data_IF_338000017800
#
_entry.id   IF_338000017800
#
_cell.length_a   1.000
_cell.length_b   1.000
_cell.length_c   1.000
_cell.angle_alpha   90.00
_cell.angle_beta   90.00
_cell.angle_gamma   90.00
#
_symmetry.space_group_name_H-M   'P 1'
#
loop_
_entity.id
_entity.type
_entity.pdbx_description
1 polymer ?
#
# COMPACT_ATOMS: atom_id res chain seq x y z
N UNK A 1 1.88 5.67 3.53
CA UNK A 1 2.29 4.52 2.99
C UNK A 1 2.17 5.51 1.71
N UNK A 2 1.23 6.21 1.45
CA UNK A 2 1.15 6.72 0.00
C UNK A 2 2.46 7.75 -0.45
N UNK A 3 3.20 8.22 0.32
CA UNK A 3 4.23 9.50 -0.09
C UNK A 3 5.40 8.23 -0.29
N UNK A 4 5.72 7.01 0.31
CA UNK A 4 6.24 6.38 0.22
C UNK A 4 6.56 5.77 -1.12
N UNK A 5 5.64 5.14 -1.31
CA UNK A 5 5.10 4.71 -2.67
C UNK A 5 5.30 5.78 -4.10
N UNK A 6 4.99 6.78 -3.69
CA UNK A 6 5.14 8.38 -4.79
C UNK A 6 6.88 8.20 -4.73
N UNK A 7 7.37 8.36 -3.69
CA UNK A 7 8.98 8.25 -3.53
C UNK A 7 9.87 7.30 -4.06
N UNK A 8 9.32 6.03 -3.83
CA UNK A 8 9.91 4.50 -4.70
C UNK A 8 9.81 4.62 -5.97
N UNK A 9 8.57 5.16 -6.77
CA UNK A 9 8.09 5.32 -8.15
C UNK A 9 8.96 6.81 -8.80
N UNK A 10 9.35 7.35 -8.24
CA UNK A 10 9.88 8.40 -8.93
C UNK A 10 11.25 8.48 -8.50
N UNK A 11 12.22 7.35 -7.73
CA UNK A 11 13.34 6.88 -7.86
C UNK A 11 13.65 5.59 -8.73
N UNK A 12 12.32 5.08 -9.33
CA UNK A 12 12.55 3.82 -9.92
C UNK A 12 12.62 4.59 -11.28
N UNK A 13 11.69 5.68 -11.99
CA UNK A 13 11.84 5.99 -13.11
C UNK A 13 12.96 7.07 -13.12
N UNK A 14 13.78 7.58 -11.89
CA UNK A 14 14.56 8.05 -12.76
C UNK A 14 16.00 7.04 -12.72
N UNK A 15 16.06 6.19 -12.32
CA UNK A 15 17.15 5.08 -12.34
C UNK A 15 16.89 4.29 -13.61
N UNK A 16 15.34 4.69 -14.04
CA UNK A 16 15.31 3.74 -15.37
C UNK A 16 15.99 4.91 -16.39
N UNK A 17 15.49 6.03 -16.09
CA UNK A 17 16.30 6.96 -17.33
C UNK A 17 17.55 7.27 -17.06
N UNK A 18 18.42 7.10 -15.88
CA UNK A 18 20.03 6.88 -16.43
C UNK A 18 20.82 5.55 -16.45
N UNK A 19 19.77 4.59 -16.29
CA UNK A 19 20.31 3.65 -16.96
C UNK A 19 20.36 3.39 -18.49
N UNK A 20 19.51 3.69 -18.71
CA UNK A 20 18.79 4.16 -20.41
C UNK A 20 19.69 4.59 -21.35
N UNK A 21 20.63 5.81 -20.62
CA UNK A 21 21.80 6.82 -20.95
C UNK A 21 23.08 5.87 -20.82
N UNK A 22 23.09 4.97 -20.45
CA UNK A 22 23.78 4.60 -19.79
C UNK A 22 25.15 5.45 -18.50
N UNK A 23 24.43 6.45 -17.99
CA UNK A 23 24.67 6.51 -16.32
C UNK A 23 24.61 5.92 -15.08
N UNK A 24 23.58 5.03 -15.32
CA UNK A 24 23.02 4.10 -14.17
C UNK A 24 23.49 2.75 -14.69
N UNK A 25 23.88 1.89 -13.01
CA UNK A 25 23.45 0.35 -13.79
C UNK A 25 22.22 -0.50 -13.84
N UNK A 26 22.52 -1.54 -14.05
CA UNK A 26 21.61 -2.54 -13.72
C UNK A 26 21.22 -2.68 -12.35
N UNK A 27 22.46 -2.51 -11.69
CA UNK A 27 21.91 -3.21 -10.28
C UNK A 27 21.26 -1.88 -9.52
N UNK A 28 21.43 -0.58 -10.39
CA UNK A 28 20.78 0.54 -9.02
C UNK A 28 19.67 0.07 -9.66
N UNK A 29 19.13 0.00 -11.08
CA UNK A 29 17.97 -0.21 -11.54
C UNK A 29 16.71 -1.35 -10.44
N UNK A 30 17.65 -2.44 -10.39
CA UNK A 30 17.14 -3.45 -9.78
C UNK A 30 16.75 -3.28 -8.41
N UNK A 31 17.44 -2.40 -7.49
CA UNK A 31 17.30 -2.28 -5.97
C UNK A 31 16.29 -1.24 -6.07
N UNK A 32 16.31 -0.20 -7.01
CA UNK A 32 14.73 0.44 -7.06
C UNK A 32 13.31 0.50 -7.62
N UNK A 33 13.48 -1.12 -7.89
CA UNK A 33 12.19 -1.60 -8.26
C UNK A 33 12.05 -2.47 -7.24
N UNK A 34 12.95 -2.91 -6.38
CA UNK A 34 12.51 -4.11 -5.07
C UNK A 34 11.81 -2.82 -4.63
N UNK A 35 12.83 -2.11 -4.14
CA UNK A 35 12.12 -0.92 -3.31
C UNK A 35 10.82 -0.17 -3.35
N UNK A 36 10.45 0.08 -4.76
CA UNK A 36 8.97 0.20 -5.37
C UNK A 36 8.01 -1.09 -5.06
N UNK A 37 8.52 -2.32 -5.42
CA UNK A 37 7.69 -3.88 -4.88
C UNK A 37 7.77 -3.75 -3.19
N UNK A 38 8.37 -3.45 -2.49
CA UNK A 38 8.43 -3.23 -0.95
C UNK A 38 7.33 -2.50 -0.81
N UNK A 39 7.06 -0.60 -1.22
CA UNK A 39 5.98 0.17 -0.95
C UNK A 39 5.02 -0.25 -1.36
N UNK A 40 4.63 -0.84 -2.40
CA UNK A 40 3.60 -1.19 -3.04
C UNK A 40 3.02 -2.22 -2.08
N UNK A 41 3.76 -3.28 -1.06
CA UNK A 41 3.57 -4.10 -0.38
C UNK A 41 2.90 -3.48 1.07
N UNK A 42 3.92 -2.72 1.47
CA UNK A 42 3.86 -1.93 2.82
C UNK A 42 2.19 -0.77 2.66
N UNK A 43 1.74 -0.42 1.18
CA UNK A 43 0.68 0.18 1.00
C UNK A 43 -0.81 -0.12 1.05
N UNK A 44 -0.61 -1.73 1.03
CA UNK A 44 -1.77 -3.03 0.84
C UNK A 44 -1.76 -3.69 2.22
N UNK A 45 -0.74 -3.94 2.73
CA UNK A 45 -0.60 -3.99 4.07
C UNK A 45 -1.05 -3.13 5.41
N UNK A 46 -0.51 -2.06 4.95
CA UNK A 46 -1.83 -0.60 5.77
C UNK A 46 -3.42 -0.87 5.50
N UNK A 47 -3.74 -0.93 4.63
CA UNK A 47 -4.59 -0.89 3.65
C UNK A 47 -5.33 -2.61 4.44
N UNK A 48 -5.14 -3.84 4.34
CA UNK A 48 -5.53 -4.64 5.32
C UNK A 48 -5.56 -4.23 6.96
N UNK A 49 -4.41 -3.51 7.42
CA UNK A 49 -4.38 -3.36 8.83
C UNK A 49 -5.62 -2.55 9.49
N UNK A 50 -6.07 -1.43 8.18
CA UNK A 50 -6.78 -0.70 8.65
C UNK A 50 -8.56 -1.67 8.71
N UNK A 51 -8.67 -2.13 7.68
CA UNK A 51 -10.15 -3.02 7.89
C UNK A 51 -10.21 -3.82 9.02
N UNK A 52 -9.00 -4.65 9.04
CA UNK A 52 -9.12 -5.33 10.18
C UNK A 52 -9.61 -4.35 11.31
N UNK A 53 -8.63 -3.68 11.64
CA UNK A 53 -8.92 -2.22 12.97
C UNK A 53 -10.49 -1.81 12.87
N UNK A 54 -10.73 -1.90 11.67
CA UNK A 54 -12.38 -1.57 11.26
C UNK A 54 -13.50 -2.23 12.21
N UNK A 55 -12.94 -3.31 11.39
CA UNK A 55 -13.65 -4.88 11.74
C UNK A 55 -14.07 -4.65 13.46
N UNK A 56 -12.65 -4.69 13.71
CA UNK A 56 -12.16 -5.16 15.81
C UNK A 56 -12.97 -4.16 16.42
N UNK A 57 -13.10 -2.64 15.45
CA UNK A 57 -14.27 -1.54 16.11
C UNK A 57 -15.23 -1.92 16.17
N UNK A 58 -16.19 -1.72 14.86
CA UNK A 58 -17.18 -2.11 14.64
C UNK A 58 -18.04 -3.68 15.63
N UNK A 59 -17.07 -4.50 16.09
CA UNK A 59 -17.45 -5.68 16.41
C UNK A 59 -17.47 -5.31 18.40
N UNK A 60 -16.42 -4.64 18.91
CA UNK A 60 -16.31 -4.18 20.15
C UNK A 60 -17.37 -3.07 20.39
N UNK A 61 -17.90 -2.36 19.60
CA UNK A 61 -18.87 -1.26 19.58
C UNK A 61 -20.23 -2.16 19.70
N UNK A 62 -20.33 -3.15 19.23
CA UNK A 62 -21.60 -4.07 19.15
C UNK A 62 -22.66 -3.30 18.03
N UNK A 63 -22.27 -2.21 16.72
CA UNK A 63 -22.65 -2.53 16.04
C UNK A 63 -23.11 -3.44 14.74
N UNK A 64 -22.28 -4.59 15.04
CA UNK A 64 -22.65 -5.53 14.39
C UNK A 64 -23.71 -6.43 14.88
N UNK A 65 -24.02 -6.55 15.91
CA UNK A 65 -25.27 -7.13 16.35
C UNK A 65 -26.34 -6.62 16.30
N UNK A 66 -26.34 -5.17 15.42
CA UNK A 66 -27.90 -4.62 15.47
C UNK A 66 -27.86 -4.64 13.86
N UNK A 67 -27.82 -5.50 12.92
CA UNK A 67 -28.00 -5.37 11.53
C UNK A 67 -29.37 -6.20 12.06
N UNK A 68 -30.44 -6.32 12.92
CA UNK A 68 -31.48 -7.41 12.40
C UNK A 68 -32.36 -6.01 12.06
N UNK A 69 -32.54 -5.59 11.07
CA UNK A 69 -33.58 -4.84 10.56
C UNK A 69 -34.30 -5.78 10.31
N UNK A 70 -35.39 -5.36 11.52
CA UNK A 70 -36.43 -5.60 11.65
C UNK A 70 -37.57 -5.16 11.28
N UNK A 71 -38.00 -5.80 9.65
CA UNK A 71 -39.04 -5.26 8.74
C UNK A 71 -40.05 -5.06 9.34
N UNK A 72 -40.68 -3.57 9.64
CA UNK A 72 -41.88 -3.56 10.93
C UNK A 72 -42.86 -3.63 9.73
N UNK A 73 -43.98 -4.33 11.14
CA UNK A 73 -45.29 -4.99 9.95
C UNK A 73 -46.16 -4.34 10.06
#
# INVERSE_FOLDING_TARGET
>A
AAALLDASQQSYEDSLKSYGVGLGTLTDLLVARRELSRARFVELDTKVQLLESSAALAFTTGEISDTRITPDR
#
